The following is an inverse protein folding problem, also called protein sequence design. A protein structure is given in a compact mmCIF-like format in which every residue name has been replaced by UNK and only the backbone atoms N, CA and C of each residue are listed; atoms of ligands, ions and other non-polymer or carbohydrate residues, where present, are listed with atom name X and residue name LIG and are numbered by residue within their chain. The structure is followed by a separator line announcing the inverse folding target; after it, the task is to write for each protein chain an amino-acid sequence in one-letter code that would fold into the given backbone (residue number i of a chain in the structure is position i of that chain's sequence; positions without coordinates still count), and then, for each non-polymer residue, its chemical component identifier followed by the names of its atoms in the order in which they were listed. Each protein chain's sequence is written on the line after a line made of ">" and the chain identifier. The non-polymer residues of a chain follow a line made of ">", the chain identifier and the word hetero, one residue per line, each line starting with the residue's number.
data_IF_205195250304
#
_entry.id   IF_205195250304
#
_cell.length_a   1.000
_cell.length_b   1.000
_cell.length_c   1.000
_cell.angle_alpha   90.00
_cell.angle_beta   90.00
_cell.angle_gamma   90.00
#
_symmetry.space_group_name_H-M   'P 1'
#
loop_
_entity.id
_entity.type
_entity.pdbx_description
1 polymer ?
#
# COMPACT_ATOMS: atom_id res chain seq x y z
N UNK A 1 5.48 20.36 51.73
CA UNK A 1 4.10 20.72 50.33
C UNK A 1 4.77 20.81 49.52
N UNK A 2 6.40 21.44 48.95
CA UNK A 2 6.09 21.78 47.71
C UNK A 2 6.98 20.41 46.75
N UNK A 3 7.33 19.49 47.67
CA UNK A 3 7.66 18.22 46.81
C UNK A 3 6.24 16.96 46.38
N UNK A 4 5.36 17.17 46.97
CA UNK A 4 3.98 16.51 46.86
C UNK A 4 3.42 17.16 45.45
N UNK A 5 3.43 18.19 45.19
CA UNK A 5 3.12 19.15 44.03
C UNK A 5 3.69 18.61 42.74
N UNK A 6 5.26 18.33 42.58
CA UNK A 6 5.69 17.74 41.60
C UNK A 6 5.73 15.72 41.25
N UNK A 7 4.75 15.68 42.09
CA UNK A 7 4.65 14.40 41.66
C UNK A 7 3.27 14.20 41.04
N UNK A 8 2.72 14.99 41.09
CA UNK A 8 0.91 14.99 40.67
C UNK A 8 1.22 15.56 39.12
N UNK A 9 2.37 16.45 38.94
CA UNK A 9 2.48 16.62 37.10
C UNK A 9 3.01 16.04 36.16
N UNK A 10 3.32 15.00 36.98
CA UNK A 10 4.16 13.88 36.00
C UNK A 10 3.06 12.67 35.92
N UNK A 11 2.29 12.83 35.63
CA UNK A 11 1.12 11.59 35.73
C UNK A 11 0.22 12.30 34.67
N UNK A 12 0.16 13.27 34.09
CA UNK A 12 -1.05 13.73 32.91
C UNK A 12 -0.47 13.39 31.69
N UNK A 13 -0.81 12.22 31.05
CA UNK A 13 -1.28 12.07 29.78
C UNK A 13 0.15 12.09 28.83
N UNK A 14 0.60 10.66 28.63
CA UNK A 14 0.85 10.26 27.17
C UNK A 14 -0.46 10.21 26.45
N UNK A 15 -0.43 11.24 25.74
CA UNK A 15 -1.33 11.11 24.53
C UNK A 15 -1.03 9.87 23.53
N UNK A 16 -2.11 8.73 23.71
CA UNK A 16 -2.15 8.04 22.87
C UNK A 16 -2.39 8.25 21.76
N UNK A 17 -1.72 8.94 20.84
CA UNK A 17 -1.46 9.47 19.17
C UNK A 17 -2.13 8.32 18.91
N UNK A 18 -3.50 8.47 18.16
CA UNK A 18 -3.87 7.94 16.90
C UNK A 18 -3.70 7.38 16.27
N UNK A 19 -3.32 5.98 15.53
CA UNK A 19 -2.86 5.93 14.56
C UNK A 19 -2.56 6.14 13.38
N UNK A 20 -0.97 6.90 13.09
CA UNK A 20 -1.14 7.88 11.71
C UNK A 20 -0.66 6.98 10.57
N UNK A 21 -1.51 6.60 9.93
CA UNK A 21 -1.14 6.17 8.59
C UNK A 21 -0.10 7.25 7.53
N UNK A 22 0.67 7.51 7.05
CA UNK A 22 1.40 8.19 6.53
C UNK A 22 1.86 7.38 4.89
N UNK A 23 1.52 7.96 4.02
CA UNK A 23 1.99 7.85 2.97
C UNK A 23 2.84 8.91 2.05
N UNK A 24 3.90 7.90 0.92
CA UNK A 24 5.01 8.98 0.37
C UNK A 24 5.06 8.47 -1.03
N UNK A 25 6.00 7.97 -2.06
CA UNK A 25 6.53 8.37 -3.02
C UNK A 25 5.43 6.89 -3.84
N UNK A 26 5.06 6.97 -4.87
CA UNK A 26 4.50 6.21 -6.14
C UNK A 26 5.94 5.24 -6.49
N UNK A 27 5.79 4.00 -6.96
CA UNK A 27 6.96 3.32 -7.68
C UNK A 27 6.17 2.61 -8.69
N UNK A 28 6.71 2.80 -10.01
CA UNK A 28 6.34 2.25 -11.06
C UNK A 28 6.96 1.01 -11.05
N UNK A 29 6.58 0.01 -12.21
CA UNK A 29 6.91 -1.72 -12.43
C UNK A 29 7.21 -1.15 -13.63
N UNK A 30 6.93 -0.73 -14.73
CA UNK A 30 7.05 -0.33 -16.12
C UNK A 30 7.26 1.42 -16.23
N UNK A 31 7.81 1.05 -17.64
CA UNK A 31 8.23 2.55 -17.88
C UNK A 31 6.93 3.30 -18.49
N UNK A 32 8.06 4.83 -18.36
CA UNK A 32 7.22 5.83 -18.65
C UNK A 32 6.32 5.67 -20.01
N UNK A 33 7.03 5.08 -21.34
CA UNK A 33 6.81 4.57 -22.57
C UNK A 33 5.77 3.33 -22.71
N UNK A 34 5.57 2.65 -21.62
CA UNK A 34 4.55 1.12 -21.30
C UNK A 34 3.12 1.91 -20.49
N UNK A 35 3.69 3.02 -19.84
CA UNK A 35 2.74 3.36 -19.35
C UNK A 35 1.55 4.84 -20.13
N UNK A 36 2.16 5.25 -21.15
CA UNK A 36 1.87 5.66 -21.68
C UNK A 36 1.06 5.28 -23.32
N UNK A 37 1.65 4.26 -23.25
CA UNK A 37 0.58 3.08 -24.49
C UNK A 37 -0.24 2.69 -23.53
N UNK A 38 -0.01 2.11 -22.35
CA UNK A 38 -1.50 1.65 -21.91
C UNK A 38 -2.37 2.72 -21.59
N UNK A 39 -2.49 3.84 -21.97
CA UNK A 39 -3.38 5.09 -21.60
C UNK A 39 -3.32 5.42 -20.22
N UNK A 40 -2.42 5.22 -19.58
CA UNK A 40 -2.26 5.82 -18.14
C UNK A 40 -1.82 7.45 -17.78
N UNK A 41 -2.56 7.91 -17.37
CA UNK A 41 -2.80 9.80 -17.51
C UNK A 41 -2.58 10.22 -15.99
N UNK A 42 -1.94 10.48 -15.56
CA UNK A 42 -0.62 11.08 -14.40
C UNK A 42 -1.85 12.04 -13.57
N UNK A 43 -2.61 12.55 -13.97
CA UNK A 43 -4.42 13.31 -13.73
C UNK A 43 -4.72 12.36 -12.67
N UNK A 44 -5.46 11.60 -13.43
CA UNK A 44 -6.39 10.30 -13.29
C UNK A 44 -5.87 9.29 -12.31
N UNK A 45 -4.53 9.28 -12.35
CA UNK A 45 -4.04 8.33 -11.22
C UNK A 45 -3.63 8.87 -10.20
N UNK A 46 -2.86 10.38 -10.21
CA UNK A 46 -3.08 11.18 -8.78
C UNK A 46 -4.28 11.46 -8.30
N UNK A 47 -5.78 11.34 -8.91
CA UNK A 47 -7.21 11.14 -8.14
C UNK A 47 -7.16 9.91 -7.59
N UNK A 48 -6.73 8.58 -8.25
CA UNK A 48 -6.92 7.27 -7.76
C UNK A 48 -6.09 7.60 -6.47
N UNK A 49 -4.85 7.28 -6.58
CA UNK A 49 -4.22 7.56 -5.33
C UNK A 49 -4.64 8.03 -4.43
N UNK A 50 -4.97 9.55 -4.59
CA UNK A 50 -5.34 10.38 -3.36
C UNK A 50 -6.84 9.79 -2.28
N UNK A 51 -7.76 9.28 -3.49
CA UNK A 51 -8.91 8.79 -2.86
C UNK A 51 -8.89 7.39 -2.52
N UNK A 52 -7.55 6.51 -2.70
CA UNK A 52 -7.17 4.99 -2.41
C UNK A 52 -6.47 5.41 -1.13
N UNK A 53 -5.34 6.61 -0.66
CA UNK A 53 -5.02 6.69 0.33
C UNK A 53 -5.77 7.55 1.62
N UNK A 54 -6.84 8.30 0.96
CA UNK A 54 -7.72 9.11 1.88
C UNK A 54 -9.05 7.63 2.50
N UNK A 55 -9.20 6.75 1.94
CA UNK A 55 -9.85 5.03 2.23
C UNK A 55 -9.12 4.37 3.36
N UNK A 56 -7.88 4.09 2.91
CA UNK A 56 -6.93 3.68 3.58
C UNK A 56 -7.05 4.19 5.24
N UNK A 57 -6.76 5.69 5.12
CA UNK A 57 -6.36 6.24 6.11
C UNK A 57 -7.83 6.41 6.91
N UNK A 58 -9.06 6.66 6.19
CA UNK A 58 -10.23 6.39 7.09
C UNK A 58 -10.35 5.23 7.83
N UNK A 59 -9.99 4.47 7.24
CA UNK A 59 -10.00 2.62 7.55
C UNK A 59 -9.13 2.55 9.24
N UNK A 60 -7.94 2.93 8.94
CA UNK A 60 -6.69 2.68 10.22
C UNK A 60 -6.96 3.81 11.30
N UNK A 61 -7.54 4.96 11.01
CA UNK A 61 -7.72 6.35 12.47
C UNK A 61 -7.58 5.80 13.44
N UNK A 62 -8.57 4.90 13.58
CA UNK A 62 -9.02 4.65 14.75
C UNK A 62 -8.51 3.17 15.19
N UNK A 63 -7.58 2.83 14.70
CA UNK A 63 -7.02 1.26 15.03
C UNK A 63 -5.71 1.31 15.71
N UNK A 64 -5.56 0.80 16.65
CA UNK A 64 -4.17 0.34 17.28
C UNK A 64 -3.67 -0.58 16.07
N UNK A 65 -2.29 -0.53 15.46
CA UNK A 65 -1.56 -1.62 15.28
C UNK A 65 0.01 -1.44 15.37
N UNK A 66 0.43 -2.31 15.26
CA UNK A 66 2.19 -2.28 15.68
C UNK A 66 2.67 -1.65 14.22
N UNK A 67 3.92 -0.49 15.03
CA UNK A 67 4.17 0.52 14.16
C UNK A 67 4.80 -0.63 12.69
N UNK A 68 4.89 -0.29 11.78
CA UNK A 68 4.80 -0.88 10.35
C UNK A 68 5.33 0.38 9.18
N UNK A 69 6.43 -0.39 8.20
CA UNK A 69 6.50 0.42 7.14
C UNK A 69 6.57 -0.75 5.71
N UNK A 70 6.38 -0.18 3.98
CA UNK A 70 6.60 -1.27 3.39
C UNK A 70 5.16 -0.40 2.03
N UNK A 71 4.70 -1.01 1.46
CA UNK A 71 4.18 -0.81 0.35
C UNK A 71 3.01 -1.29 0.00
N UNK A 72 2.22 -0.53 -0.51
CA UNK A 72 0.80 -1.59 -0.86
C UNK A 72 0.71 -1.69 -2.31
N UNK A 73 1.04 -2.65 -2.96
CA UNK A 73 0.88 -2.71 -4.83
C UNK A 73 -0.74 -2.96 -5.14
N UNK A 74 -0.96 -2.07 -6.05
CA UNK A 74 -1.96 -2.09 -6.91
C UNK A 74 -1.84 -3.04 -8.05
N UNK A 75 -2.44 -3.77 -8.37
CA UNK A 75 -2.35 -4.20 -10.00
C UNK A 75 -3.27 -3.76 -10.74
N UNK A 76 -4.02 -3.48 -11.87
CA UNK A 76 -5.17 -3.16 -12.55
C UNK A 76 -4.92 -3.90 -14.20
N UNK A 77 -5.97 -4.85 -14.78
CA UNK A 77 -6.36 -5.30 -16.28
C UNK A 77 -6.91 -4.33 -17.10
N UNK A 78 -6.77 -4.17 -17.99
CA UNK A 78 -7.53 -3.71 -19.51
C UNK A 78 -8.95 -4.38 -19.10
N UNK A 79 -9.24 -5.42 -18.53
CA UNK A 79 -10.74 -5.97 -18.36
C UNK A 79 -11.62 -4.89 -17.04
N UNK A 80 -11.15 -4.22 -16.02
CA UNK A 80 -11.36 -3.74 -15.11
C UNK A 80 -10.84 -4.30 -14.17
N UNK A 81 -10.64 -5.60 -14.13
CA UNK A 81 -10.36 -6.41 -12.85
C UNK A 81 -9.14 -5.63 -11.76
N UNK A 82 -9.41 -5.33 -10.58
CA UNK A 82 -8.28 -4.83 -9.44
C UNK A 82 -8.06 -5.79 -8.73
N UNK A 83 -6.12 -5.65 -7.98
CA UNK A 83 -6.34 -6.53 -7.20
C UNK A 83 -5.19 -6.10 -6.12
N UNK A 84 -5.29 -6.43 -5.15
CA UNK A 84 -3.60 -6.25 -3.95
C UNK A 84 -2.83 -6.86 -3.44
N UNK A 85 -1.76 -6.47 -2.94
CA UNK A 85 -0.85 -6.98 -1.90
C UNK A 85 -0.02 -5.98 -0.71
N UNK A 86 0.01 -6.70 0.09
CA UNK A 86 0.73 -5.66 1.68
C UNK A 86 2.24 -6.34 1.82
N UNK A 87 3.04 -5.37 1.20
CA UNK A 87 4.54 -5.86 1.26
C UNK A 87 5.07 -5.13 2.78
N UNK A 88 4.68 -5.17 3.78
CA UNK A 88 4.62 -4.64 5.32
C UNK A 88 5.40 -5.26 6.27
N UNK A 89 6.64 -4.90 7.14
CA UNK A 89 7.18 -5.03 7.80
C UNK A 89 7.32 -4.38 9.41
N UNK A 90 6.96 -4.76 10.19
CA UNK A 90 6.08 -6.01 10.62
C UNK A 90 5.19 -5.87 9.31
N UNK A 91 4.66 -7.33 9.58
CA UNK A 91 3.22 -7.98 8.47
C UNK A 91 2.24 -7.49 9.49
N UNK A 92 1.14 -6.56 8.52
CA UNK A 92 0.00 -6.45 8.88
C UNK A 92 -0.69 -7.31 9.05
N UNK A 93 -1.78 -7.57 10.84
CA UNK A 93 -3.09 -8.47 10.81
C UNK A 93 -3.75 -8.76 9.82
N UNK A 94 -4.04 -9.90 8.99
CA UNK A 94 -4.82 -10.06 7.98
C UNK A 94 -5.81 -9.47 8.01
N UNK A 95 -6.60 -9.61 8.99
CA UNK A 95 -7.92 -8.60 9.03
C UNK A 95 -8.03 -7.18 8.33
N UNK A 96 -6.83 -6.33 8.80
CA UNK A 96 -6.64 -5.15 8.00
C UNK A 96 -6.24 -5.57 6.87
N UNK A 97 -5.36 -6.23 6.22
CA UNK A 97 -4.50 -6.33 4.74
C UNK A 97 -6.25 -7.11 4.00
N UNK A 98 -7.04 -7.58 4.67
CA UNK A 98 -8.19 -7.83 4.13
C UNK A 98 -9.50 -6.75 3.81
N UNK A 99 -9.29 -5.66 4.66
CA UNK A 99 -9.94 -4.72 4.31
C UNK A 99 -9.87 -3.42 3.98
N UNK A 100 -8.30 -3.53 3.76
CA UNK A 100 -7.26 -3.23 2.76
C UNK A 100 -7.82 -3.26 1.19
N UNK A 101 -7.69 -4.46 0.93
CA UNK A 101 -8.25 -5.18 -0.35
C UNK A 101 -9.65 -5.46 -0.67
N UNK A 102 -10.08 -5.21 0.04
CA UNK A 102 -11.76 -4.59 -0.16
C UNK A 102 -11.99 -3.36 -0.87
N UNK A 103 -10.76 -2.07 -0.08
CA UNK A 103 -10.86 -0.88 -0.45
C UNK A 103 -10.79 -1.14 -1.66
N UNK A 104 -9.13 -1.69 -2.32
CA UNK A 104 -9.11 -1.46 -3.52
C UNK A 104 -9.88 -1.96 -4.12
N UNK A 105 -10.64 -3.37 -4.43
CA UNK A 105 -12.02 -4.29 -4.85
C UNK A 105 -12.89 -3.15 -5.33
N UNK A 106 -13.33 -2.40 -4.26
CA UNK A 106 -14.87 -1.56 -4.26
C UNK A 106 -14.35 0.05 -5.34
N UNK A 107 -12.93 0.38 -5.33
CA UNK A 107 -12.56 1.35 -6.62
C UNK A 107 -13.09 1.47 -7.91
N UNK A 108 -13.30 1.96 -8.36
CA UNK A 108 -13.35 2.12 -9.60
C UNK A 108 -11.93 2.40 -10.19
N UNK A 109 -11.55 1.07 -11.14
CA UNK A 109 -9.93 1.11 -11.70
C UNK A 109 -9.75 2.15 -12.82
N UNK A 110 -8.74 2.36 -12.59
CA UNK A 110 -8.46 3.19 -13.87
C UNK A 110 -8.82 2.39 -15.56
N UNK A 111 -9.10 3.26 -16.69
CA UNK A 111 -9.31 2.82 -18.06
C UNK A 111 -7.69 2.60 -18.38
N UNK A 112 -7.56 0.85 -18.82
CA UNK A 112 -6.35 0.28 -19.19
C UNK A 112 -6.42 0.08 -20.64
N UNK A 113 -5.39 0.60 -22.02
CA UNK A 113 -5.63 0.13 -22.82
C UNK A 113 -5.34 -1.08 -23.44
N UNK A 114 -4.63 -2.06 -22.78
CA UNK A 114 -4.26 -3.39 -22.79
C UNK A 114 -3.40 -3.65 -21.76
N UNK A 115 -3.06 -4.87 -21.28
CA UNK A 115 -2.70 -5.85 -20.64
C UNK A 115 -2.88 -5.24 -18.99
N UNK A 116 -1.61 -5.66 -18.09
CA UNK A 116 -1.90 -5.16 -16.38
C UNK A 116 -1.04 -4.00 -16.40
N UNK A 117 -1.29 -2.73 -15.59
CA UNK A 117 -0.98 -1.72 -15.17
C UNK A 117 -0.71 -1.92 -13.48
N UNK A 118 0.75 -1.77 -13.31
CA UNK A 118 1.27 -2.45 -11.85
C UNK A 118 1.85 -1.18 -11.43
N UNK A 119 1.37 -0.40 -9.90
CA UNK A 119 2.25 0.51 -9.06
C UNK A 119 2.32 0.16 -8.01
N UNK A 120 2.99 0.75 -6.85
CA UNK A 120 2.63 0.45 -5.14
C UNK A 120 3.20 2.26 -4.89
N UNK A 121 2.25 2.20 -3.66
CA UNK A 121 2.24 3.45 -2.93
C UNK A 121 3.25 2.93 -1.65
N UNK A 122 3.98 3.81 -1.10
CA UNK A 122 5.19 3.68 0.12
C UNK A 122 4.16 4.17 1.17
N UNK A 123 3.89 3.61 2.14
CA UNK A 123 3.57 3.65 3.66
C UNK A 123 3.53 3.10 4.52
N UNK A 124 3.92 3.84 5.71
CA UNK A 124 4.21 4.03 6.98
C UNK A 124 2.86 3.95 7.83
N UNK A 125 2.96 3.72 8.90
CA UNK A 125 1.65 2.81 9.92
C UNK A 125 2.04 3.03 11.31
N UNK A 126 1.90 4.45 11.96
CA UNK A 126 2.42 4.13 13.68
C UNK A 126 4.20 4.44 13.76
N UNK A 127 4.58 4.96 12.58
CA UNK A 127 6.66 5.39 12.12
C UNK A 127 6.31 6.17 12.05
N UNK A 128 7.18 7.21 11.73
CA UNK A 128 7.93 8.52 11.37
C UNK A 128 8.71 7.69 9.90
N UNK A 129 8.99 6.25 10.42
CA UNK A 129 10.50 5.90 9.24
C UNK A 129 9.62 5.16 8.21
N UNK A 130 9.88 5.52 7.17
CA UNK A 130 9.00 4.39 5.64
C UNK A 130 10.04 3.40 5.37
N UNK A 131 9.44 2.14 4.87
CA UNK A 131 10.64 1.59 4.23
C UNK A 131 12.06 1.76 3.45
N UNK A 132 12.98 1.67 3.49
CA UNK A 132 14.34 1.72 2.64
C UNK A 132 14.14 0.69 1.30
N UNK A 133 13.47 -0.34 1.54
CA UNK A 133 13.29 -1.36 0.61
C UNK A 133 13.31 -0.33 -1.19
N UNK A 134 13.97 -0.40 -1.96
CA UNK A 134 14.01 0.47 -3.08
C UNK A 134 12.53 0.08 -4.62
N UNK A 135 12.58 -1.54 -3.69
CA UNK A 135 10.94 -1.91 -4.62
C UNK A 135 9.80 -3.04 -3.73
N UNK A 136 8.89 -2.80 -4.04
CA UNK A 136 8.29 -3.54 -2.69
C UNK A 136 8.75 -5.88 -3.48
N UNK A 137 8.67 -6.40 -2.31
CA UNK A 137 8.68 -7.89 -2.68
C UNK A 137 7.35 -8.70 -1.82
N UNK A 138 6.44 -8.85 -2.24
CA UNK A 138 5.33 -9.36 -1.94
C UNK A 138 5.51 -10.85 -1.20
N UNK A 139 5.26 -11.14 0.13
CA UNK A 139 5.52 -12.48 0.07
C UNK A 139 5.39 -14.13 -1.19
N UNK A 140 4.00 -13.18 -1.79
CA UNK A 140 3.58 -14.28 -3.04
C UNK A 140 4.40 -14.12 -4.13
N UNK A 141 4.53 -12.81 -4.60
CA UNK A 141 5.87 -12.90 -5.55
C UNK A 141 7.12 -13.36 -5.55
N UNK A 142 7.51 -13.52 -4.21
CA UNK A 142 8.89 -14.60 -3.94
C UNK A 142 8.59 -16.04 -4.68
N UNK A 143 7.52 -16.43 -4.49
CA UNK A 143 7.21 -17.80 -4.60
C UNK A 143 6.87 -17.57 -6.08
N UNK A 144 6.09 -16.95 -6.56
CA UNK A 144 6.06 -17.01 -8.19
C UNK A 144 7.02 -16.48 -9.42
N UNK A 145 7.95 -16.11 -9.04
CA UNK A 145 9.05 -15.62 -9.49
C UNK A 145 10.40 -16.89 -9.87
N UNK A 146 9.61 -17.82 -8.93
CA UNK A 146 10.57 -19.46 -8.94
C UNK A 146 9.82 -20.37 -10.08
N UNK A 147 8.10 -19.62 -10.51
CA UNK A 147 7.92 -20.75 -11.15
C UNK A 147 7.67 -19.91 -12.71
N UNK A 148 7.94 -18.71 -13.21
CA UNK A 148 7.13 -18.15 -14.42
C UNK A 148 8.51 -18.09 -14.97
N UNK A 149 8.73 -17.98 -16.43
CA UNK A 149 9.55 -18.21 -17.78
C UNK A 149 10.39 -17.02 -17.33
N UNK A 150 10.23 -15.68 -17.69
CA UNK A 150 10.71 -14.18 -17.42
C UNK A 150 10.16 -13.68 -15.98
N UNK A 151 11.16 -13.73 -15.06
CA UNK A 151 10.77 -13.55 -13.38
C UNK A 151 10.31 -11.80 -13.61
N UNK A 152 11.27 -10.82 -14.64
CA UNK A 152 11.31 -9.57 -14.81
C UNK A 152 10.28 -9.00 -15.62
N UNK A 153 9.68 -9.77 -15.97
CA UNK A 153 8.05 -9.52 -16.66
C UNK A 153 6.95 -9.73 -15.65
N UNK A 154 6.74 -8.22 -15.44
CA UNK A 154 6.14 -7.44 -14.30
C UNK A 154 4.78 -7.99 -14.60
N UNK A 155 3.93 -8.59 -16.10
CA UNK A 155 2.70 -8.50 -16.14
C UNK A 155 2.54 -10.39 -16.09
N UNK A 156 3.67 -10.79 -16.18
CA UNK A 156 3.83 -12.23 -16.22
C UNK A 156 4.00 -12.74 -14.63
N UNK A 157 4.16 -12.26 -14.10
CA UNK A 157 4.22 -12.01 -12.70
C UNK A 157 3.30 -11.97 -12.22
N UNK A 158 2.15 -10.93 -12.26
CA UNK A 158 1.30 -10.93 -11.73
C UNK A 158 0.20 -11.58 -11.90
N UNK A 159 0.10 -12.34 -13.85
CA UNK A 159 -0.82 -12.76 -13.89
C UNK A 159 -0.63 -14.31 -12.89
N UNK A 160 0.76 -14.21 -12.96
CA UNK A 160 0.57 -16.20 -11.87
C UNK A 160 -0.02 -15.93 -10.50
N UNK A 161 -0.36 -15.00 -10.08
CA UNK A 161 -0.49 -14.51 -8.39
C UNK A 161 -1.71 -13.76 -8.82
N UNK A 162 -2.23 -13.78 -9.65
CA UNK A 162 -3.74 -13.22 -9.61
C UNK A 162 -4.68 -13.42 -8.82
N UNK A 163 -5.68 -13.02 -7.98
CA UNK A 163 -6.41 -14.10 -6.95
C UNK A 163 -7.72 -14.32 -8.30
N UNK A 164 -8.09 -16.08 -8.00
CA UNK A 164 -9.43 -16.33 -8.82
C UNK A 164 -10.25 -15.27 -7.95
#
# INVERSE_FOLDING_TARGET
>A
MKALLAAILLCLSTLASAAVTRFDSLVFFQSETVLQEKGINKETLGRYSRNLQSNIYRLLKNVTLPPSSGYLVIAMRSDGAVTSWLDMQPKVHEFYDNQIYDIVQKMIPLNINKGIFVFAIKIAIDTPVFTKKPMPEPPDWVAAKKKISNPSDIEELVLSVWPE
#
